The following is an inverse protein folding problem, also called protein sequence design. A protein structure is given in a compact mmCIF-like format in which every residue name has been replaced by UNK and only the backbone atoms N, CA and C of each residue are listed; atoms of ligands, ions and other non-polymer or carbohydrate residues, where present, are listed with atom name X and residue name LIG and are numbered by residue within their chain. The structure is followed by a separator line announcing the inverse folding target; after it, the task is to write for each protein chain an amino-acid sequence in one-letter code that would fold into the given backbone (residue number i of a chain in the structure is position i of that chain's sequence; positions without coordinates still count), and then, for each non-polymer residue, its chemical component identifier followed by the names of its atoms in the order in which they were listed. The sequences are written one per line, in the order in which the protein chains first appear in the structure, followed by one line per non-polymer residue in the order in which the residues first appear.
data_IF_548433462424
#
_entry.id   IF_548433462424
#
_cell.length_a   1.000
_cell.length_b   1.000
_cell.length_c   1.000
_cell.angle_alpha   90.00
_cell.angle_beta   90.00
_cell.angle_gamma   90.00
#
_symmetry.space_group_name_H-M   'P 1'
#
loop_
_entity.id
_entity.type
_entity.pdbx_description
1 polymer ?
#
# COMPACT_ATOMS: atom_id res chain seq x y z
N UNK A 1 25.39 -14.08 31.16
CA UNK A 1 24.65 -15.09 30.14
C UNK A 1 24.66 -14.44 28.72
N UNK A 2 25.11 -13.51 28.19
CA UNK A 2 25.92 -12.76 26.80
C UNK A 2 26.92 -12.75 26.81
N UNK A 3 28.03 -13.23 27.38
CA UNK A 3 29.02 -13.27 26.76
C UNK A 3 30.00 -14.35 26.42
N UNK A 4 28.68 -15.54 26.19
CA UNK A 4 29.18 -17.47 25.96
C UNK A 4 28.44 -17.09 24.10
N UNK A 5 27.42 -16.52 23.61
CA UNK A 5 27.17 -15.74 22.00
C UNK A 5 28.07 -15.22 21.52
N UNK A 6 28.65 -14.34 22.23
CA UNK A 6 29.91 -14.00 20.80
C UNK A 6 31.20 -14.29 20.85
N UNK A 7 31.75 -16.17 21.62
CA UNK A 7 32.80 -16.10 21.33
C UNK A 7 32.32 -17.68 20.41
N UNK A 8 31.04 -18.10 19.72
CA UNK A 8 31.28 -19.26 19.03
C UNK A 8 30.56 -18.34 17.64
N UNK A 9 31.16 -16.95 17.27
CA UNK A 9 30.70 -16.10 16.34
C UNK A 9 32.62 -16.22 15.48
N UNK A 10 33.65 -16.72 16.50
CA UNK A 10 34.86 -16.32 15.88
C UNK A 10 35.79 -17.90 15.13
N UNK A 11 34.82 -18.54 14.75
CA UNK A 11 35.04 -19.71 14.11
C UNK A 11 34.88 -20.18 12.70
N UNK A 12 34.27 -19.19 11.62
CA UNK A 12 34.41 -19.48 10.37
C UNK A 12 35.55 -18.98 9.81
N UNK A 13 36.07 -19.72 9.01
CA UNK A 13 37.49 -19.55 8.46
C UNK A 13 37.52 -18.73 7.34
N UNK A 14 38.26 -17.23 7.14
CA UNK A 14 38.27 -16.59 6.36
C UNK A 14 38.83 -16.76 5.27
N UNK A 15 39.49 -18.20 4.80
CA UNK A 15 39.89 -18.82 3.87
C UNK A 15 39.08 -19.50 3.00
N UNK A 16 38.40 -20.08 3.66
CA UNK A 16 36.96 -20.76 2.80
C UNK A 16 36.19 -20.12 2.22
N UNK A 17 35.50 -18.82 2.15
CA UNK A 17 34.93 -17.66 1.58
C UNK A 17 35.96 -16.75 0.32
N UNK A 18 37.39 -17.16 0.15
CA UNK A 18 37.85 -16.64 -0.62
C UNK A 18 38.22 -17.73 -1.68
N UNK A 19 37.74 -18.83 -1.62
CA UNK A 19 38.21 -19.89 -2.69
C UNK A 19 37.13 -20.35 -3.27
N UNK A 20 35.32 -20.19 -3.35
CA UNK A 20 34.70 -19.95 -3.71
C UNK A 20 33.79 -18.66 -4.68
N UNK A 21 34.85 -17.66 -4.32
CA UNK A 21 33.98 -16.64 -5.43
C UNK A 21 34.80 -16.62 -6.37
N UNK A 22 35.84 -17.18 -6.72
CA UNK A 22 36.48 -17.60 -8.36
C UNK A 22 35.94 -18.64 -9.07
N UNK A 23 35.15 -19.26 -8.68
CA UNK A 23 34.46 -20.49 -9.74
C UNK A 23 33.48 -20.24 -10.35
N UNK A 24 32.65 -19.09 -10.40
CA UNK A 24 31.01 -18.51 -10.73
C UNK A 24 31.23 -17.64 -12.13
N UNK A 25 32.37 -16.81 -12.06
CA UNK A 25 32.33 -15.49 -12.75
C UNK A 25 32.75 -15.97 -14.03
N UNK A 26 33.26 -17.51 -14.60
CA UNK A 26 33.45 -17.49 -15.62
C UNK A 26 33.10 -18.55 -16.81
N UNK A 27 31.52 -18.87 -16.51
CA UNK A 27 30.36 -19.29 -17.17
C UNK A 27 29.35 -18.94 -17.65
N UNK A 28 29.17 -17.71 -18.48
CA UNK A 28 27.78 -17.12 -18.81
C UNK A 28 28.09 -16.12 -19.95
N UNK A 29 28.72 -15.70 -20.33
CA UNK A 29 29.61 -14.96 -21.60
C UNK A 29 29.81 -15.88 -22.42
N UNK A 30 28.82 -16.43 -23.18
CA UNK A 30 28.95 -16.63 -24.85
C UNK A 30 27.70 -17.08 -25.24
N UNK A 31 27.35 -16.77 -26.82
CA UNK A 31 26.33 -16.91 -27.23
C UNK A 31 24.94 -16.10 -26.17
N UNK A 32 24.38 -14.68 -27.31
CA UNK A 32 23.75 -15.03 -28.81
C UNK A 32 23.49 -13.80 -29.13
N UNK A 33 24.66 -12.87 -29.91
CA UNK A 33 23.64 -11.60 -30.73
C UNK A 33 23.60 -12.40 -32.31
N UNK A 34 22.04 -12.44 -32.14
CA UNK A 34 21.74 -12.09 -33.42
C UNK A 34 20.47 -11.63 -33.80
N UNK A 35 20.41 -10.50 -34.13
CA UNK A 35 19.13 -9.53 -34.85
C UNK A 35 18.33 -10.27 -35.76
N UNK A 36 16.92 -10.45 -35.68
CA UNK A 36 16.23 -10.71 -36.86
C UNK A 36 14.76 -10.30 -36.30
N UNK A 37 13.86 -9.41 -36.30
CA UNK A 37 12.46 -9.16 -36.71
C UNK A 37 12.07 -9.05 -38.36
N UNK A 38 10.85 -9.46 -38.51
CA UNK A 38 9.62 -10.35 -37.97
C UNK A 38 8.60 -10.64 -38.82
N UNK A 39 7.84 -11.71 -38.66
CA UNK A 39 6.77 -12.34 -39.00
C UNK A 39 5.13 -12.53 -37.78
N UNK A 40 4.42 -11.88 -38.32
CA UNK A 40 3.19 -11.63 -38.09
C UNK A 40 2.55 -13.29 -37.55
N UNK A 41 2.11 -13.44 -36.16
CA UNK A 41 1.13 -15.00 -36.06
C UNK A 41 0.13 -14.17 -34.85
N UNK A 42 -1.33 -13.49 -35.49
CA UNK A 42 -2.51 -13.05 -35.04
C UNK A 42 -2.70 -13.95 -33.84
N UNK A 43 -2.78 -14.55 -32.47
CA UNK A 43 -2.97 -15.24 -31.64
C UNK A 43 -4.37 -14.26 -30.78
N UNK A 44 -5.53 -14.11 -31.45
CA UNK A 44 -6.68 -13.75 -30.80
C UNK A 44 -6.88 -14.35 -29.20
N UNK A 45 -6.21 -14.13 -28.29
CA UNK A 45 -6.58 -14.61 -26.80
C UNK A 45 -7.07 -13.76 -26.09
N UNK A 46 -8.73 -14.15 -26.54
CA UNK A 46 -9.88 -13.52 -25.38
C UNK A 46 -9.59 -14.36 -24.20
N UNK A 47 -8.92 -14.08 -23.67
CA UNK A 47 -8.22 -14.08 -22.20
C UNK A 47 -9.62 -13.55 -21.10
N UNK A 48 -10.39 -13.79 -20.79
CA UNK A 48 -11.26 -13.43 -19.36
C UNK A 48 -10.23 -12.73 -18.87
N UNK A 49 -10.46 -11.49 -18.66
CA UNK A 49 -9.86 -10.47 -17.46
C UNK A 49 -10.28 -11.09 -16.20
N UNK A 50 -9.71 -11.27 -15.35
CA UNK A 50 -9.86 -12.13 -13.90
C UNK A 50 -11.15 -11.09 -13.34
N UNK A 51 -12.24 -11.64 -13.06
CA UNK A 51 -13.15 -10.75 -12.52
C UNK A 51 -12.55 -10.41 -10.89
N UNK A 52 -12.47 -9.30 -10.68
CA UNK A 52 -11.78 -8.23 -9.78
C UNK A 52 -12.50 -9.11 -8.66
N UNK A 53 -12.26 -9.65 -7.31
CA UNK A 53 -12.06 -10.01 -6.16
C UNK A 53 -13.01 -10.08 -5.45
N UNK A 54 -14.07 -9.18 -5.72
CA UNK A 54 -15.67 -9.36 -5.22
C UNK A 54 -16.51 -10.59 -5.22
N UNK A 55 -15.67 -11.73 -5.15
CA UNK A 55 -16.82 -12.96 -4.93
C UNK A 55 -16.25 -13.87 -3.80
N UNK A 56 -14.70 -13.61 -3.02
CA UNK A 56 -14.07 -14.48 -2.28
C UNK A 56 -13.99 -13.95 -0.61
N UNK A 57 -15.15 -13.12 -0.45
CA UNK A 57 -14.99 -12.09 0.74
C UNK A 57 -16.29 -12.74 1.43
N UNK A 58 -17.21 -13.60 1.02
CA UNK A 58 -18.37 -14.44 1.76
C UNK A 58 -17.87 -15.57 2.52
N UNK A 59 -16.52 -14.86 3.32
CA UNK A 59 -16.29 -16.05 5.14
C UNK A 59 -16.75 -14.95 6.09
N UNK A 60 -17.96 -15.08 6.34
CA UNK A 60 -18.54 -14.50 7.30
C UNK A 60 -18.12 -14.30 9.06
N UNK A 61 -16.57 -13.68 8.98
CA UNK A 61 -15.91 -13.70 10.40
C UNK A 61 -16.17 -12.30 10.39
N UNK A 62 -17.73 -12.09 11.32
CA UNK A 62 -18.31 -11.21 11.39
C UNK A 62 -17.60 -10.52 12.59
N UNK A 63 -16.20 -10.70 12.70
CA UNK A 63 -15.37 -10.33 13.76
C UNK A 63 -14.44 -9.49 12.88
N UNK A 64 -13.95 -9.68 11.34
CA UNK A 64 -13.42 -8.77 11.15
C UNK A 64 -13.88 -8.01 9.83
N UNK A 65 -14.42 -6.81 10.34
CA UNK A 65 -15.23 -6.36 8.55
C UNK A 65 -14.09 -5.65 7.87
N UNK A 66 -12.64 -5.70 8.58
CA UNK A 66 -11.23 -4.88 7.51
C UNK A 66 -11.58 -3.21 7.76
N UNK A 67 -10.92 -2.79 6.86
CA UNK A 67 -10.84 -1.15 7.00
C UNK A 67 -12.54 -0.93 6.39
N UNK A 68 -12.72 -1.14 5.48
CA UNK A 68 -14.85 -1.01 5.64
C UNK A 68 -15.72 -1.23 7.02
N UNK A 69 -15.31 -1.89 7.97
CA UNK A 69 -15.85 -1.99 8.84
C UNK A 69 -15.80 -0.76 9.82
N UNK A 70 -15.16 0.29 9.07
CA UNK A 70 -15.03 1.74 9.74
C UNK A 70 -15.79 2.38 9.38
N UNK A 71 -16.82 3.38 9.64
CA UNK A 71 -17.51 4.10 8.91
C UNK A 71 -16.82 5.08 8.31
N UNK A 72 -16.08 5.81 8.69
CA UNK A 72 -15.32 7.09 7.83
C UNK A 72 -14.35 6.29 6.61
N UNK A 73 -14.44 5.27 6.52
CA UNK A 73 -13.22 4.77 5.45
C UNK A 73 -14.60 4.12 4.59
N UNK A 74 -15.43 3.38 5.17
CA UNK A 74 -16.40 2.88 4.54
C UNK A 74 -17.30 4.16 3.20
N UNK A 75 -17.19 5.15 4.13
CA UNK A 75 -18.10 6.55 3.41
C UNK A 75 -16.66 6.88 2.24
N UNK A 76 -15.68 7.39 2.72
CA UNK A 76 -14.51 7.53 1.84
C UNK A 76 -14.11 6.40 0.51
N UNK A 77 -14.52 5.31 0.58
CA UNK A 77 -14.60 4.32 -0.03
C UNK A 77 -16.05 4.55 -1.51
N UNK A 78 -16.96 4.78 -0.70
CA UNK A 78 -18.28 4.97 -1.72
C UNK A 78 -18.00 5.87 -2.32
N UNK A 79 -17.27 6.98 -2.46
CA UNK A 79 -17.16 8.24 -2.92
C UNK A 79 -16.11 8.22 -4.14
N UNK A 80 -14.80 7.15 -3.73
CA UNK A 80 -13.65 6.94 -4.29
C UNK A 80 -14.42 5.41 -5.61
N UNK A 81 -15.68 4.84 -5.06
CA UNK A 81 -17.05 4.28 -6.06
C UNK A 81 -17.55 5.15 -6.96
N UNK A 82 -18.31 6.06 -6.48
CA UNK A 82 -18.91 6.90 -7.15
C UNK A 82 -18.25 8.06 -8.25
N UNK A 83 -17.02 8.30 -7.84
CA UNK A 83 -16.41 9.19 -8.81
C UNK A 83 -15.74 8.25 -10.00
N UNK A 84 -15.94 6.77 -9.90
CA UNK A 84 -15.59 5.68 -11.46
C UNK A 84 -16.74 5.36 -11.87
N UNK A 85 -17.84 5.46 -10.86
CA UNK A 85 -19.23 4.77 -11.55
C UNK A 85 -19.39 5.13 -13.10
N UNK A 86 -19.28 6.84 -13.60
CA UNK A 86 -19.57 7.00 -14.75
C UNK A 86 -17.88 7.78 -15.19
N UNK A 87 -17.83 8.16 -16.16
CA UNK A 87 -17.27 9.30 -16.67
C UNK A 87 -17.59 11.00 -16.68
N UNK A 88 -18.54 10.39 -16.13
CA UNK A 88 -19.26 12.37 -16.18
C UNK A 88 -18.74 12.75 -14.46
N UNK A 89 -18.93 11.21 -13.61
CA UNK A 89 -18.65 11.99 -12.44
C UNK A 89 -17.37 12.10 -11.86
N UNK A 90 -16.37 11.62 -12.97
CA UNK A 90 -15.03 11.03 -13.30
C UNK A 90 -14.33 12.53 -13.37
N UNK A 91 -15.09 13.41 -14.31
CA UNK A 91 -14.60 14.76 -14.83
C UNK A 91 -15.38 15.86 -13.66
N UNK A 92 -16.23 15.26 -13.74
CA UNK A 92 -17.00 16.57 -12.46
C UNK A 92 -16.04 17.04 -11.18
N UNK A 93 -15.57 15.26 -10.76
CA UNK A 93 -15.06 15.18 -9.34
C UNK A 93 -13.34 16.09 -9.58
N UNK A 94 -12.99 15.91 -11.10
CA UNK A 94 -11.53 16.30 -11.44
C UNK A 94 -11.64 17.83 -11.64
N UNK A 95 -12.52 18.33 -12.03
CA UNK A 95 -12.68 19.43 -12.03
C UNK A 95 -12.68 20.37 -10.66
N UNK A 96 -13.50 19.72 -9.55
CA UNK A 96 -13.99 20.27 -8.43
C UNK A 96 -12.77 20.05 -7.44
N UNK A 97 -11.80 18.43 -7.87
CA UNK A 97 -10.99 18.58 -6.66
C UNK A 97 -9.63 18.51 -7.11
N UNK A 98 -9.54 18.44 -8.32
CA UNK A 98 -7.90 18.69 -9.04
C UNK A 98 -6.96 17.34 -8.74
N UNK A 99 -7.73 15.90 -8.30
CA UNK A 99 -6.89 14.85 -8.18
C UNK A 99 -7.76 13.56 -7.95
N UNK A 100 -7.90 12.62 -8.34
CA UNK A 100 -8.05 11.14 -8.47
C UNK A 100 -7.78 11.00 -7.15
N UNK A 101 -8.99 10.19 -6.24
CA UNK A 101 -8.42 9.42 -4.90
C UNK A 101 -7.80 8.33 -4.78
N UNK A 102 -8.10 7.38 -6.24
CA UNK A 102 -7.17 6.39 -5.90
C UNK A 102 -8.28 5.28 -5.63
N UNK A 103 -7.92 3.78 -6.10
CA UNK A 103 -8.87 2.80 -5.47
C UNK A 103 -8.11 2.41 -4.74
N UNK A 104 -8.56 2.34 -3.46
CA UNK A 104 -8.35 1.72 -2.26
C UNK A 104 -8.60 -0.34 -2.40
N UNK A 105 -7.49 -0.96 -2.05
CA UNK A 105 -7.40 -1.95 -1.82
C UNK A 105 -8.02 -1.96 -0.46
N UNK A 106 -9.15 -2.73 -0.34
CA UNK A 106 -9.86 -3.28 1.12
C UNK A 106 -9.12 -3.97 1.98
N UNK A 107 -8.33 -4.88 1.45
CA UNK A 107 -7.43 -5.29 2.60
C UNK A 107 -6.00 -4.80 2.94
N UNK A 108 -5.18 -3.56 2.25
CA UNK A 108 -3.95 -3.28 2.19
C UNK A 108 -4.20 -1.60 2.51
N UNK A 109 -3.10 -1.80 4.08
CA UNK A 109 -3.15 -0.31 4.42
C UNK A 109 -2.09 0.94 3.85
N UNK A 110 -1.44 0.35 2.82
CA UNK A 110 -0.85 1.34 2.32
C UNK A 110 -1.23 1.97 1.58
N UNK A 111 -2.75 1.13 0.97
CA UNK A 111 -3.24 1.83 -0.35
C UNK A 111 -4.46 2.73 0.49
N UNK A 112 -4.68 2.06 1.62
CA UNK A 112 -5.76 3.64 2.05
C UNK A 112 -5.00 4.49 3.11
N UNK A 113 -3.96 4.26 3.44
CA UNK A 113 -2.72 5.61 3.72
C UNK A 113 -2.60 6.78 2.67
N UNK A 114 -2.37 5.87 1.34
CA UNK A 114 -2.51 6.85 -0.12
C UNK A 114 -4.18 7.56 -0.19
N UNK A 115 -4.89 6.84 -0.10
CA UNK A 115 -6.39 7.54 0.15
C UNK A 115 -6.68 7.99 0.49
N UNK A 116 -6.80 8.35 2.40
CA UNK A 116 -6.65 9.37 3.01
C UNK A 116 -6.08 10.59 3.23
N UNK A 117 -4.83 10.21 2.52
CA UNK A 117 -3.54 11.22 2.99
C UNK A 117 -4.42 12.11 1.70
N UNK A 118 -4.59 11.93 0.22
CA UNK A 118 -5.17 12.67 -0.82
C UNK A 118 -6.63 13.35 -0.35
N UNK A 119 -7.00 12.78 0.93
CA UNK A 119 -8.25 13.19 1.29
C UNK A 119 -8.33 14.49 1.69
N UNK A 120 -7.19 14.20 3.16
CA UNK A 120 -6.96 14.90 3.79
C UNK A 120 -6.28 16.30 3.02
N UNK A 121 -5.59 16.07 2.22
CA UNK A 121 -4.73 16.89 1.49
C UNK A 121 -6.21 17.91 0.59
N UNK A 122 -6.96 17.00 0.62
CA UNK A 122 -7.90 17.94 -0.45
C UNK A 122 -9.22 17.99 0.34
N UNK A 123 -9.73 18.30 1.78
CA UNK A 123 -10.85 18.28 2.49
C UNK A 123 -11.82 19.27 2.18
N UNK A 124 -11.11 20.63 2.14
CA UNK A 124 -11.99 21.83 1.66
C UNK A 124 -12.71 21.24 0.46
N UNK A 125 -11.88 20.65 -0.52
CA UNK A 125 -12.88 20.80 -1.90
C UNK A 125 -13.77 19.06 -1.52
N UNK A 126 -13.17 18.20 -1.06
CA UNK A 126 -14.13 17.43 -1.15
C UNK A 126 -15.38 17.99 -0.51
N UNK A 127 -15.27 18.49 0.69
CA UNK A 127 -16.23 18.98 1.43
C UNK A 127 -17.47 19.68 0.51
N UNK A 128 -17.12 20.45 -0.43
CA UNK A 128 -17.78 21.29 -1.10
C UNK A 128 -18.65 20.60 -2.40
N UNK A 129 -17.65 19.67 -2.83
CA UNK A 129 -18.22 18.52 -4.08
C UNK A 129 -19.34 18.15 -3.60
N UNK A 130 -19.54 17.30 -2.03
CA UNK A 130 -20.17 16.50 -1.29
C UNK A 130 -21.59 17.21 -0.98
N UNK A 131 -21.25 18.56 -0.88
CA UNK A 131 -22.16 19.53 -0.66
C UNK A 131 -23.27 19.79 -1.63
N UNK A 132 -22.73 19.73 -3.07
CA UNK A 132 -23.27 19.74 -4.09
C UNK A 132 -24.10 19.08 -4.65
N UNK A 133 -23.52 17.66 -4.28
CA UNK A 133 -23.94 16.01 -4.62
C UNK A 133 -24.18 15.07 -3.84
N UNK A 134 -24.82 16.36 -2.23
CA UNK A 134 -25.51 15.04 -1.46
C UNK A 134 -26.85 14.07 -2.05
N UNK A 135 -27.75 14.46 -2.64
CA UNK A 135 -28.61 13.79 -3.18
C UNK A 135 -28.12 12.33 -3.77
N UNK A 136 -27.13 12.73 -4.64
CA UNK A 136 -26.11 10.83 -5.39
C UNK A 136 -25.86 10.12 -4.50
N UNK A 137 -24.94 10.76 -3.42
CA UNK A 137 -24.02 9.97 -2.37
C UNK A 137 -24.44 9.21 -1.58
N UNK A 138 -26.17 9.39 -1.53
CA UNK A 138 -26.66 8.32 -0.39
C UNK A 138 -26.41 8.08 0.52
N UNK A 139 -26.64 9.31 1.36
CA UNK A 139 -25.40 9.57 3.25
C UNK A 139 -24.26 9.36 3.11
N UNK A 140 -23.64 9.30 2.11
CA UNK A 140 -22.04 8.64 2.25
C UNK A 140 -21.21 10.15 2.40
N UNK A 141 -21.74 11.67 2.53
CA UNK A 141 -20.85 12.58 2.67
C UNK A 141 -20.44 12.39 4.65
N UNK A 142 -19.26 12.72 4.17
CA UNK A 142 -18.29 12.83 5.35
C UNK A 142 -18.43 13.90 6.50
N UNK A 143 -18.87 13.14 7.56
CA UNK A 143 -18.81 14.35 8.78
C UNK A 143 -17.95 14.90 9.62
N UNK A 144 -17.78 15.94 10.46
CA UNK A 144 -16.77 16.70 11.05
C UNK A 144 -15.99 15.02 11.83
N UNK A 145 -17.07 14.20 12.39
CA UNK A 145 -16.26 13.08 13.08
C UNK A 145 -15.38 11.71 12.40
N UNK A 146 -15.89 11.93 11.13
CA UNK A 146 -15.54 11.25 10.25
C UNK A 146 -13.96 11.67 9.61
N UNK A 147 -13.78 13.06 9.31
CA UNK A 147 -12.65 13.77 9.19
C UNK A 147 -11.78 13.43 9.90
N UNK A 148 -12.10 13.65 11.94
CA UNK A 148 -10.88 13.44 12.69
C UNK A 148 -10.71 11.76 12.69
N UNK A 149 -11.58 10.95 12.55
CA UNK A 149 -11.60 9.38 12.25
C UNK A 149 -10.01 9.72 10.91
N UNK A 150 -10.62 9.68 10.01
CA UNK A 150 -9.58 10.20 9.05
C UNK A 150 -7.70 10.50 9.37
N UNK A 151 -7.84 12.04 10.21
CA UNK A 151 -7.00 12.50 10.13
C UNK A 151 -5.90 11.18 11.41
N UNK A 152 -6.91 10.97 12.62
CA UNK A 152 -6.20 9.99 13.36
C UNK A 152 -5.55 8.70 12.58
N UNK A 153 -6.45 7.76 11.92
CA UNK A 153 -6.31 6.98 10.96
C UNK A 153 -5.04 7.23 10.15
N UNK A 154 -4.42 8.37 9.53
CA UNK A 154 -3.68 8.70 9.08
C UNK A 154 -2.17 8.83 9.50
N UNK A 155 -2.30 9.58 10.78
CA UNK A 155 -1.23 9.83 11.81
C UNK A 155 -1.22 8.55 12.06
N UNK A 156 -1.56 7.48 12.31
CA UNK A 156 -1.36 6.24 12.91
C UNK A 156 -0.18 5.06 11.86
N UNK A 157 -0.97 5.37 10.74
CA UNK A 157 -0.38 4.66 10.02
C UNK A 157 0.78 5.65 8.96
N UNK A 158 1.50 6.45 9.45
CA UNK A 158 2.37 7.39 8.98
C UNK A 158 3.34 6.38 9.28
N UNK A 159 4.30 6.58 10.25
CA UNK A 159 5.37 5.97 10.94
C UNK A 159 5.14 4.61 9.81
N UNK A 160 4.41 4.06 9.50
CA UNK A 160 4.59 2.13 9.03
C UNK A 160 4.93 2.75 7.40
N UNK A 161 4.63 3.95 6.64
CA UNK A 161 4.47 4.55 5.75
C UNK A 161 6.23 5.01 5.51
N UNK A 162 6.68 5.61 6.50
CA UNK A 162 7.92 6.32 6.46
C UNK A 162 9.10 5.22 6.32
N UNK A 163 8.79 4.07 7.23
CA UNK A 163 9.64 3.10 7.63
C UNK A 163 9.96 2.15 6.32
N UNK A 164 8.51 1.82 5.99
CA UNK A 164 8.70 1.06 4.70
C UNK A 164 9.52 1.74 3.38
N UNK A 165 9.17 3.23 3.04
CA UNK A 165 10.17 3.62 2.32
C UNK A 165 11.86 3.92 2.49
N UNK A 166 11.58 3.93 3.66
CA UNK A 166 13.37 3.61 4.28
C UNK A 166 14.02 2.44 3.88
N UNK A 167 13.23 1.24 4.68
CA UNK A 167 13.22 0.10 4.42
C UNK A 167 13.85 0.16 2.62
N UNK A 168 12.67 -0.05 2.25
CA UNK A 168 12.93 -0.22 0.35
C UNK A 168 14.25 0.58 -0.23
N UNK A 169 14.98 1.33 0.47
CA UNK A 169 16.40 1.74 -0.45
C UNK A 169 17.39 0.58 -0.56
N UNK A 170 18.36 0.93 -1.72
CA UNK A 170 19.24 0.42 -2.42
C UNK A 170 20.01 -0.17 -1.09
N UNK A 171 20.61 0.64 -0.50
CA UNK A 171 21.58 0.50 0.60
C UNK A 171 20.90 0.12 2.14
N UNK A 172 19.63 -0.61 2.24
CA UNK A 172 19.07 -0.88 3.69
C UNK A 172 19.28 -1.84 4.11
N UNK A 173 19.92 -1.73 5.39
CA UNK A 173 20.65 -3.28 5.99
C UNK A 173 19.62 -3.94 7.03
N UNK A 174 19.83 -4.76 7.45
CA UNK A 174 19.16 -5.32 8.83
C UNK A 174 18.92 -4.65 9.55
N UNK A 175 20.02 -4.30 10.23
CA UNK A 175 20.37 -3.66 11.49
C UNK A 175 19.10 -2.43 11.71
N UNK A 176 19.41 -1.19 10.20
CA UNK A 176 18.57 -0.60 10.03
C UNK A 176 16.91 -0.88 9.97
N UNK A 177 16.45 -2.15 9.46
CA UNK A 177 15.55 -2.81 9.62
C UNK A 177 14.81 -3.30 10.93
N UNK A 178 16.23 -3.67 11.99
CA UNK A 178 15.57 -3.76 13.09
C UNK A 178 15.14 -2.67 14.06
N UNK A 179 16.12 -1.37 13.68
CA UNK A 179 15.90 0.25 14.54
C UNK A 179 14.22 0.35 14.04
N UNK A 180 13.57 0.26 12.66
CA UNK A 180 12.81 0.34 12.17
C UNK A 180 11.59 -0.39 12.85
N UNK A 181 11.60 -1.91 13.05
CA UNK A 181 10.77 -2.50 13.58
C UNK A 181 10.74 -1.86 15.40
N UNK A 182 11.84 -1.26 15.96
CA UNK A 182 11.41 -0.90 17.27
C UNK A 182 10.83 0.33 17.13
N UNK A 183 10.90 1.07 16.63
CA UNK A 183 10.39 2.39 16.50
C UNK A 183 8.60 2.59 15.97
N UNK A 184 8.79 1.51 15.29
CA UNK A 184 7.07 1.03 15.23
C UNK A 184 6.41 0.36 16.31
N UNK A 185 7.24 -0.49 16.89
CA UNK A 185 6.57 -1.27 17.68
C UNK A 185 6.43 -0.17 19.18
N UNK A 186 7.13 0.44 19.32
CA UNK A 186 6.90 1.96 20.37
C UNK A 186 5.55 2.82 19.76
N UNK A 187 5.65 2.97 18.79
CA UNK A 187 4.34 3.95 18.05
C UNK A 187 3.13 2.68 18.49
N UNK A 188 3.15 1.60 17.90
CA UNK A 188 1.93 0.99 18.48
C UNK A 188 1.47 0.78 20.25
N UNK A 189 2.22 0.64 20.85
CA UNK A 189 2.35 0.54 21.85
C UNK A 189 1.73 2.25 22.45
N UNK A 190 2.05 3.23 21.82
CA UNK A 190 1.74 4.45 22.40
C UNK A 190 0.62 4.23 22.01
N UNK A 191 0.09 4.20 20.92
CA UNK A 191 -1.82 4.06 20.33
C UNK A 191 -2.23 2.96 21.28
N UNK A 192 -1.93 1.83 21.95
CA UNK A 192 -2.85 1.01 22.43
C UNK A 192 -3.04 1.76 23.45
N UNK A 193 -2.85 2.78 24.38
CA UNK A 193 -2.92 3.82 25.48
C UNK A 193 -4.17 5.10 25.21
N UNK A 194 -4.05 5.05 23.85
CA UNK A 194 -4.80 6.11 23.35
C UNK A 194 -6.38 6.03 23.18
N UNK A 195 -6.38 4.36 22.74
CA UNK A 195 -7.75 3.85 22.13
C UNK A 195 -8.58 3.44 23.54
#
# INVERSE_FOLDING_TARGET
MLEEFSQQLHELDSAEIAAHSDTTMQQGHQQEERQEQPARRSIKARGKRAATTHQQASNNDEHFAGWQGIPALAKLHALAVYTRSSALHNDQWYDAVGKQLGIDNITRWSSWHRVITIALKKKPQIIQFTAEHDNDLEGNTLSSRDWEMLERTQEFLQPFYEATLEAEGAMSSISQSLELLDLLLGHCEKWKVYG
#
